data_IF_928530261464
#
_entry.id   IF_928530261464
#
_cell.length_a   1.000
_cell.length_b   1.000
_cell.length_c   1.000
_cell.angle_alpha   90.00
_cell.angle_beta   90.00
_cell.angle_gamma   90.00
#
_symmetry.space_group_name_H-M   'P 1'
#
loop_
_entity.id
_entity.type
_entity.pdbx_description
1 polymer ?
#
# COMPACT_ATOMS: atom_id res chain seq x y z
N UNK A 1 -1.00 -9.20 29.35
CA UNK A 1 -1.05 -10.40 28.78
C UNK A 1 -1.10 -10.24 27.18
N UNK A 2 -0.09 -10.65 26.39
CA UNK A 2 0.16 -10.66 25.11
C UNK A 2 -1.43 -10.98 24.80
N UNK A 3 -1.23 -10.52 23.52
CA UNK A 3 -2.46 -11.47 22.86
C UNK A 3 -2.06 -13.26 21.87
N UNK A 4 -2.93 -13.71 21.25
CA UNK A 4 -2.26 -15.26 20.86
C UNK A 4 -2.01 -15.48 19.43
N UNK A 5 -0.90 -16.19 19.25
CA UNK A 5 -1.22 -16.29 17.63
C UNK A 5 -2.30 -16.88 16.92
N UNK A 6 -2.43 -16.09 15.48
CA UNK A 6 -3.30 -17.18 15.06
C UNK A 6 -2.66 -18.38 14.87
N UNK A 7 -3.75 -19.17 14.55
CA UNK A 7 -3.81 -20.99 14.04
C UNK A 7 -2.74 -20.96 12.44
N UNK A 8 -1.90 -22.16 12.31
CA UNK A 8 -1.97 -22.32 10.83
C UNK A 8 -2.60 -22.59 9.73
N UNK A 9 -3.20 -22.34 9.23
CA UNK A 9 -4.31 -22.78 8.07
C UNK A 9 -3.63 -22.96 6.77
N UNK A 10 -2.45 -23.47 6.72
CA UNK A 10 -1.60 -23.94 5.51
C UNK A 10 -2.07 -24.89 4.90
N UNK A 11 -2.94 -25.84 5.87
CA UNK A 11 -3.57 -27.02 4.73
C UNK A 11 -4.56 -26.92 3.82
N UNK A 12 -5.18 -25.76 4.10
CA UNK A 12 -6.38 -25.11 3.05
C UNK A 12 -6.02 -24.41 1.94
N UNK A 13 -4.93 -24.40 1.61
CA UNK A 13 -4.48 -23.86 0.62
C UNK A 13 -3.99 -24.47 -0.69
N UNK A 14 -4.83 -23.85 -1.53
CA UNK A 14 -4.55 -24.85 -3.08
C UNK A 14 -3.39 -25.02 -3.78
N UNK A 15 -3.76 -25.95 -4.59
CA UNK A 15 -2.69 -26.89 -4.85
C UNK A 15 -1.35 -25.58 -5.87
N UNK A 16 -2.16 -24.47 -6.51
CA UNK A 16 -1.42 -23.39 -6.82
C UNK A 16 -0.96 -22.70 -6.01
N UNK A 17 -1.15 -22.25 -4.92
CA UNK A 17 -0.75 -21.38 -4.03
C UNK A 17 0.75 -22.48 -3.15
N UNK A 18 0.29 -23.63 -3.27
CA UNK A 18 1.51 -24.48 -2.45
C UNK A 18 2.67 -24.52 -3.45
N UNK A 19 2.24 -24.67 -5.01
CA UNK A 19 3.35 -24.61 -6.34
C UNK A 19 4.00 -23.60 -6.53
N UNK A 20 3.48 -22.14 -5.81
CA UNK A 20 3.66 -20.99 -6.26
C UNK A 20 5.20 -20.70 -5.68
N UNK A 21 6.34 -20.22 -6.56
CA UNK A 21 7.30 -19.99 -5.95
C UNK A 21 7.43 -18.31 -6.16
N UNK A 22 7.90 -17.59 -5.11
CA UNK A 22 8.54 -15.93 -5.48
C UNK A 22 9.85 -16.46 -6.57
N UNK A 23 10.01 -14.94 -7.20
CA UNK A 23 11.11 -14.99 -8.18
C UNK A 23 12.16 -14.54 -7.21
N UNK A 24 14.03 -15.27 -7.39
CA UNK A 24 14.67 -14.74 -6.72
C UNK A 24 14.67 -13.94 -6.89
N UNK A 25 14.78 -12.63 -8.05
CA UNK A 25 14.99 -11.54 -8.76
C UNK A 25 14.44 -10.74 -7.32
N UNK A 26 13.26 -10.88 -7.02
CA UNK A 26 12.18 -9.75 -5.65
C UNK A 26 13.35 -10.35 -4.57
N UNK A 27 13.89 -11.09 -4.33
CA UNK A 27 15.20 -11.33 -3.16
C UNK A 27 16.02 -9.97 -3.34
N UNK A 28 16.82 -9.42 -4.80
CA UNK A 28 18.03 -8.96 -4.57
C UNK A 28 17.35 -7.30 -4.60
N UNK A 29 16.50 -7.04 -4.91
CA UNK A 29 15.67 -5.76 -4.74
C UNK A 29 16.03 -4.85 -3.81
N UNK A 30 16.01 -4.88 -2.22
CA UNK A 30 16.16 -4.43 -1.17
C UNK A 30 17.62 -4.21 -0.72
N UNK A 31 18.52 -4.20 -2.00
CA UNK A 31 19.70 -4.02 -1.91
C UNK A 31 20.10 -3.03 -2.76
N UNK A 32 19.13 -2.53 -3.61
CA UNK A 32 19.13 -1.48 -4.41
C UNK A 32 19.45 -0.19 -3.28
N UNK A 33 18.81 0.23 -2.05
CA UNK A 33 18.95 0.86 -1.50
C UNK A 33 20.42 0.88 -0.26
N UNK A 34 21.15 0.21 -0.49
CA UNK A 34 22.48 -0.33 0.21
C UNK A 34 23.47 0.38 -0.32
N UNK A 35 23.90 1.45 0.49
CA UNK A 35 25.23 2.22 -0.23
C UNK A 35 26.27 1.59 -0.79
N UNK A 36 27.25 0.45 -0.07
CA UNK A 36 28.00 -0.28 -0.34
C UNK A 36 27.63 -0.74 -1.50
N UNK A 37 26.83 -1.36 -2.34
CA UNK A 37 26.93 -2.42 -3.75
C UNK A 37 26.30 -1.51 -4.48
N UNK A 38 26.90 -1.26 -5.74
CA UNK A 38 26.42 -0.94 -6.68
C UNK A 38 25.34 -2.06 -7.33
N UNK A 39 24.21 -1.53 -7.39
CA UNK A 39 23.03 -2.60 -8.21
C UNK A 39 22.58 -2.89 -9.18
N UNK A 40 23.18 -3.58 -10.33
CA UNK A 40 23.02 -3.69 -11.71
C UNK A 40 22.21 -4.48 -11.97
N UNK A 41 21.69 -5.35 -11.19
CA UNK A 41 20.82 -6.72 -10.87
C UNK A 41 19.50 -6.61 -11.13
N UNK A 42 18.80 -5.20 -11.15
CA UNK A 42 17.62 -4.85 -11.15
C UNK A 42 17.68 -3.88 -12.96
N UNK A 43 16.34 -3.74 -12.99
CA UNK A 43 15.35 -3.26 -14.02
C UNK A 43 14.17 -2.10 -13.74
N UNK A 44 14.78 -1.63 -12.94
CA UNK A 44 14.13 -0.16 -12.34
C UNK A 44 14.66 1.41 -13.48
N UNK A 45 13.45 1.92 -13.64
CA UNK A 45 13.96 2.89 -14.88
C UNK A 45 14.00 4.09 -13.58
N UNK A 46 15.22 4.85 -14.38
CA UNK A 46 15.36 6.63 -13.59
C UNK A 46 14.25 6.92 -13.31
N UNK A 47 13.74 7.54 -12.11
CA UNK A 47 12.97 8.33 -11.85
C UNK A 47 12.67 9.75 -12.16
N UNK A 48 14.11 10.01 -12.90
CA UNK A 48 14.02 11.57 -13.65
C UNK A 48 13.29 11.59 -15.20
N UNK A 49 13.10 10.30 -15.28
CA UNK A 49 12.11 10.12 -16.93
C UNK A 49 10.56 9.74 -16.55
N UNK A 50 9.96 10.10 -15.12
CA UNK A 50 9.15 9.80 -14.99
C UNK A 50 7.59 11.40 -14.79
N UNK A 51 7.39 11.62 -15.90
CA UNK A 51 6.66 12.76 -16.87
C UNK A 51 5.97 13.67 -15.69
N UNK A 52 6.18 13.36 -14.40
CA UNK A 52 5.20 14.16 -13.28
C UNK A 52 5.83 14.90 -12.51
N UNK A 53 5.66 16.14 -12.27
CA UNK A 53 6.46 17.03 -11.36
C UNK A 53 5.73 17.37 -9.95
N UNK A 54 4.31 17.60 -10.23
CA UNK A 54 3.71 17.88 -8.78
C UNK A 54 2.29 17.55 -9.13
N UNK A 55 1.54 16.95 -7.96
CA UNK A 55 0.14 16.75 -8.64
C UNK A 55 -0.75 17.20 -7.08
N UNK A 56 -1.19 18.10 -7.20
CA UNK A 56 -2.24 19.17 -6.94
C UNK A 56 -3.85 18.54 -6.94
N UNK A 57 -4.27 17.95 -5.74
CA UNK A 57 -5.93 18.04 -5.67
C UNK A 57 -6.84 18.52 -4.53
N UNK A 58 -7.78 19.20 -5.01
CA UNK A 58 -8.97 19.73 -3.80
C UNK A 58 -9.63 18.67 -3.19
N UNK A 59 -9.80 18.23 -2.06
CA UNK A 59 -10.76 17.46 -1.44
C UNK A 59 -11.89 18.31 -0.23
N UNK A 60 -12.65 17.85 0.27
CA UNK A 60 -13.43 18.82 0.75
C UNK A 60 -12.70 18.67 2.07
N UNK A 61 -13.23 20.08 2.96
CA UNK A 61 -12.66 20.01 4.18
C UNK A 61 -13.82 19.67 5.90
N UNK A 62 -12.84 18.34 6.51
CA UNK A 62 -13.60 18.05 7.91
C UNK A 62 -14.42 19.56 8.14
N UNK A 63 -15.34 19.47 9.29
CA UNK A 63 -15.83 18.38 9.51
C UNK A 63 -17.43 17.97 8.29
N UNK A 64 -17.08 18.76 7.01
CA UNK A 64 -18.53 18.79 6.27
C UNK A 64 -19.61 18.67 6.58
N UNK A 65 -19.78 20.35 6.97
CA UNK A 65 -20.76 21.12 7.80
C UNK A 65 -22.33 21.01 6.57
N UNK A 66 -21.86 21.22 5.32
CA UNK A 66 -22.49 21.28 4.28
C UNK A 66 -23.14 20.16 3.93
N UNK A 67 -22.61 18.98 4.16
CA UNK A 67 -22.46 17.35 3.51
C UNK A 67 -21.75 17.00 2.91
N UNK A 68 -21.86 15.67 2.20
CA UNK A 68 -20.52 15.45 1.84
C UNK A 68 -20.48 15.84 0.31
N UNK A 69 -21.38 15.83 -0.37
CA UNK A 69 -21.66 16.14 -1.65
C UNK A 69 -21.82 17.59 -1.99
N UNK A 70 -21.46 18.30 -1.02
CA UNK A 70 -21.72 19.89 -1.02
C UNK A 70 -20.08 20.28 -2.07
N UNK A 71 -20.23 21.20 -3.11
CA UNK A 71 -18.90 21.33 -4.39
C UNK A 71 -18.28 21.76 -3.42
N UNK A 72 -16.90 21.39 -3.39
CA UNK A 72 -15.52 21.84 -3.29
C UNK A 72 -15.12 23.25 -3.53
N UNK A 73 -15.42 24.21 -3.00
CA UNK A 73 -15.43 25.60 -3.04
C UNK A 73 -15.30 26.33 -2.23
N UNK A 74 -14.95 27.55 -1.76
CA UNK A 74 -14.00 28.61 -1.19
C UNK A 74 -14.03 28.32 -0.14
N UNK A 75 -14.81 28.11 1.70
CA UNK A 75 -14.50 27.14 2.77
C UNK A 75 -14.51 25.69 3.06
N UNK A 76 -14.63 25.20 2.09
CA UNK A 76 -14.87 23.97 1.99
C UNK A 76 -14.25 23.20 1.32
N UNK A 77 -12.77 23.58 0.87
CA UNK A 77 -11.60 23.11 0.12
C UNK A 77 -10.23 22.90 1.24
N UNK A 78 -9.83 21.64 0.65
CA UNK A 78 -8.82 21.60 1.53
C UNK A 78 -7.61 20.91 0.23
N UNK A 79 -6.34 22.09 0.07
CA UNK A 79 -5.46 21.39 -1.02
C UNK A 79 -4.41 21.12 -0.95
N UNK A 80 -4.14 19.59 -1.50
CA UNK A 80 -3.12 19.07 -1.12
C UNK A 80 -1.97 18.65 -2.47
N UNK A 81 -0.86 18.96 -1.86
CA UNK A 81 0.44 19.54 -2.99
C UNK A 81 1.15 18.19 -2.61
N UNK A 82 1.48 17.21 -3.65
CA UNK A 82 2.65 16.47 -4.02
C UNK A 82 3.73 16.46 -4.80
N UNK A 83 4.89 16.57 -4.51
CA UNK A 83 5.76 16.33 -5.34
C UNK A 83 6.63 15.10 -5.41
N UNK A 84 7.44 15.08 -6.75
CA UNK A 84 8.46 14.57 -7.26
C UNK A 84 8.89 13.46 -6.06
N UNK A 85 10.47 14.96 -5.22
CA UNK A 85 11.37 13.80 -4.23
C UNK A 85 10.60 14.41 -2.86
N UNK A 86 10.30 15.40 -3.16
CA UNK A 86 10.07 15.80 -1.44
C UNK A 86 8.81 15.68 -1.14
N UNK A 87 8.87 15.06 0.36
CA UNK A 87 7.73 15.15 1.60
C UNK A 87 7.72 16.69 1.80
N UNK A 88 6.48 17.35 1.50
CA UNK A 88 6.05 18.61 2.18
C UNK A 88 5.03 18.55 3.12
N UNK A 89 4.53 17.38 3.42
CA UNK A 89 3.79 16.91 4.72
C UNK A 89 3.82 15.40 4.99
N UNK A 90 3.48 15.30 6.54
CA UNK A 90 3.54 13.52 7.01
C UNK A 90 2.67 12.93 6.85
N UNK A 91 3.08 11.93 5.90
CA UNK A 91 2.19 11.03 4.78
C UNK A 91 1.91 11.13 3.81
N UNK A 92 2.75 11.84 2.79
CA UNK A 92 3.38 12.49 2.01
C UNK A 92 3.72 10.73 1.05
N UNK A 93 3.48 10.73 -0.19
CA UNK A 93 4.37 9.36 -0.94
C UNK A 93 4.72 9.90 -1.98
N UNK A 94 5.97 10.47 -2.23
CA UNK A 94 6.34 11.42 -3.21
C UNK A 94 6.30 10.47 -4.41
N UNK A 95 5.95 11.23 -5.70
CA UNK A 95 5.72 10.63 -6.96
C UNK A 95 6.79 9.96 -7.06
N UNK A 96 8.45 9.87 -6.90
CA UNK A 96 9.22 9.18 -7.46
C UNK A 96 9.24 7.67 -7.24
N UNK A 97 8.56 7.43 -5.83
CA UNK A 97 8.35 6.27 -5.24
C UNK A 97 7.06 5.97 -5.16
N UNK A 98 5.86 6.82 -5.45
CA UNK A 98 4.84 5.72 -5.75
C UNK A 98 4.80 5.75 -7.38
N UNK A 99 5.40 6.08 -8.54
CA UNK A 99 5.54 5.69 -9.79
C UNK A 99 6.64 4.41 -9.64
N UNK A 100 7.64 4.08 -8.90
CA UNK A 100 8.53 3.41 -8.89
C UNK A 100 8.14 1.87 -8.87
N UNK A 101 8.66 0.76 -9.12
CA UNK A 101 8.80 -0.34 -8.54
C UNK A 101 9.00 -0.62 -7.11
N UNK A 102 7.84 -1.40 -6.57
CA UNK A 102 8.26 -1.75 -5.36
C UNK A 102 7.14 -2.24 -4.28
N UNK A 103 6.87 -2.34 -2.97
CA UNK A 103 5.97 -2.20 -2.21
C UNK A 103 5.01 -2.71 -2.40
N UNK A 104 4.85 -4.19 -3.05
CA UNK A 104 3.60 -4.85 -3.55
C UNK A 104 2.18 -5.03 -2.40
N UNK A 105 2.92 -4.67 -1.12
CA UNK A 105 1.82 -4.89 0.09
C UNK A 105 1.11 -3.90 0.07
N UNK A 106 1.71 -2.68 -0.33
CA UNK A 106 0.89 -0.78 -0.56
C UNK A 106 2.30 -0.16 0.09
N UNK A 107 2.38 1.22 -0.21
CA UNK A 107 3.05 2.17 0.34
C UNK A 107 2.60 2.32 1.84
N UNK A 108 4.01 2.43 3.04
CA UNK A 108 3.46 2.35 4.34
C UNK A 108 2.90 2.91 4.67
N UNK A 109 2.93 4.96 4.29
CA UNK A 109 1.67 5.74 4.89
C UNK A 109 0.57 5.15 4.59
N UNK A 110 0.09 4.66 3.70
CA UNK A 110 -1.09 4.37 3.18
C UNK A 110 -1.87 2.87 4.53
N UNK A 111 -0.54 1.88 4.87
CA UNK A 111 -1.39 0.46 5.34
C UNK A 111 -1.03 1.25 6.54
N UNK A 112 -0.02 2.11 6.88
CA UNK A 112 -0.20 2.60 9.07
C UNK A 112 -1.68 3.42 8.91
N UNK A 113 -2.30 4.12 8.19
CA UNK A 113 -3.54 4.78 8.11
C UNK A 113 -4.58 3.62 8.14
N UNK A 114 -4.22 2.68 7.47
CA UNK A 114 -5.07 1.73 7.44
C UNK A 114 -5.37 0.84 8.71
N UNK A 115 -4.14 0.48 9.31
CA UNK A 115 -4.03 -0.33 10.24
C UNK A 115 -4.56 0.47 11.98
N UNK A 116 -4.75 1.60 11.97
CA UNK A 116 -4.73 2.80 12.51
C UNK A 116 -6.19 2.62 12.80
N UNK A 117 -7.00 3.17 11.45
CA UNK A 117 -8.45 2.85 10.86
C UNK A 117 -8.96 1.69 11.70
N UNK A 118 -8.42 0.51 11.43
CA UNK A 118 -8.42 -1.08 12.02
C UNK A 118 -8.69 -1.01 13.13
N UNK A 119 -7.99 -0.61 13.80
CA UNK A 119 -7.39 -0.53 15.62
C UNK A 119 -9.39 0.40 16.01
N UNK A 120 -9.20 1.48 15.54
CA UNK A 120 -10.29 2.55 15.37
C UNK A 120 -11.38 1.38 15.67
N UNK A 121 -11.57 0.65 14.63
CA UNK A 121 -13.08 0.35 14.47
C UNK A 121 -13.22 -1.26 15.14
N UNK A 122 -12.35 -1.52 15.06
CA UNK A 122 -12.62 -3.16 15.66
C UNK A 122 -11.57 -3.34 16.87
N UNK A 123 -11.93 -4.40 17.42
CA UNK A 123 -11.13 -5.49 18.77
C UNK A 123 -11.01 -6.81 18.22
N UNK A 124 -9.60 -6.70 17.92
CA UNK A 124 -8.66 -7.34 17.11
C UNK A 124 -7.78 -8.16 18.46
N UNK A 125 -8.17 -9.57 18.36
CA UNK A 125 -7.92 -10.48 19.65
C UNK A 125 -6.65 -11.68 19.42
N UNK A 126 -5.76 -11.50 18.25
CA UNK A 126 -4.73 -12.32 17.90
C UNK A 126 -3.77 -10.87 17.35
N UNK A 127 -2.28 -11.51 17.86
CA UNK A 127 -1.38 -10.13 17.72
C UNK A 127 -0.32 -10.04 16.19
N UNK A 128 -0.52 -11.14 15.31
CA UNK A 128 0.01 -11.15 14.11
C UNK A 128 -1.24 -10.98 12.84
N UNK A 129 -1.71 -9.79 13.22
CA UNK A 129 -2.62 -9.39 12.01
C UNK A 129 -1.95 -8.20 11.67
N UNK A 130 -2.83 -8.17 10.17
CA UNK A 130 -1.89 -7.23 8.93
C UNK A 130 -3.28 -6.31 7.94
N UNK A 131 -1.98 -5.97 7.07
CA UNK A 131 -3.32 -5.62 6.04
C UNK A 131 -2.83 -5.51 4.50
N UNK A 132 -3.00 -5.87 3.60
CA UNK A 132 -2.41 -5.83 2.10
C UNK A 132 -3.75 -4.74 1.73
N UNK A 133 -3.01 -4.12 0.39
CA UNK A 133 -3.63 -3.10 -0.05
C UNK A 133 -4.02 -4.26 -1.01
N UNK A 134 -5.20 -4.29 -1.91
CA UNK A 134 -5.93 -4.71 -3.19
C UNK A 134 -6.48 -3.45 -4.25
N UNK A 135 -6.25 -4.18 -5.60
CA UNK A 135 -7.49 -3.32 -6.52
C UNK A 135 -8.97 -3.20 -6.28
N UNK A 136 -9.48 -3.28 -4.83
CA UNK A 136 -10.90 -3.46 -4.74
C UNK A 136 -11.20 -4.95 -4.69
N UNK A 137 -12.57 -5.12 -4.06
CA UNK A 137 -13.10 -6.60 -2.96
C UNK A 137 -13.13 -7.58 -4.80
N UNK A 138 -13.25 -7.36 -5.86
CA UNK A 138 -13.59 -8.03 -6.75
C UNK A 138 -12.28 -8.24 -6.93
N UNK A 139 -11.19 -7.97 -6.88
CA UNK A 139 -9.72 -8.79 -7.43
C UNK A 139 -9.16 -9.07 -6.06
N UNK A 140 -9.49 -8.83 -4.61
CA UNK A 140 -9.68 -9.30 -3.72
C UNK A 140 -10.31 -11.14 -3.65
N UNK A 141 -11.67 -11.02 -4.11
CA UNK A 141 -12.24 -12.36 -4.02
C UNK A 141 -11.53 -13.38 -5.07
N UNK A 142 -11.29 -12.55 -6.33
CA UNK A 142 -10.59 -13.50 -7.16
C UNK A 142 -9.08 -14.19 -6.35
N UNK A 143 -8.86 -13.17 -5.98
CA UNK A 143 -7.12 -13.86 -4.98
C UNK A 143 -7.25 -14.93 -4.40
N UNK A 144 -8.70 -14.65 -3.30
CA UNK A 144 -9.11 -15.92 -2.68
C UNK A 144 -9.32 -16.91 -2.92
N UNK A 145 -10.38 -17.09 -4.25
CA UNK A 145 -10.27 -18.27 -4.79
C UNK A 145 -9.01 -18.72 -5.23
N UNK A 146 -8.38 -18.21 -6.09
CA UNK A 146 -6.86 -18.87 -6.55
C UNK A 146 -6.31 -19.44 -4.91
N UNK A 147 -6.10 -18.78 -3.87
CA UNK A 147 -5.48 -18.94 -2.55
C UNK A 147 -6.36 -20.50 -1.89
N UNK A 148 -7.46 -20.52 -2.21
CA UNK A 148 -7.80 -21.65 -1.32
C UNK A 148 -8.80 -22.91 -2.08
N UNK A 149 -8.82 -22.47 -3.21
CA UNK A 149 -10.00 -23.49 -3.97
C UNK A 149 -9.21 -24.14 -5.17
N UNK A 150 -9.51 -25.47 -5.43
CA UNK A 150 -8.90 -25.93 -6.41
C UNK A 150 -10.09 -26.40 -7.39
N UNK A 151 -9.77 -27.05 -8.81
CA UNK A 151 -10.81 -26.95 -9.93
C UNK A 151 -11.78 -28.62 -9.12
#
# INVERSE_FOLDING_TARGET
MTLPESKDFSYLYSDETKARKPSPLKTCIHLFSDPNIIFLGGGLPLSDYFPWQDLEVNSPKPPFTKGIGAPIENDNIMQSHITKLEKLHNGDIPLARSLQYGLSQGQPELLNFLRDHNKMIHDIHYQDWDVLATAGNTNAWESTLRVFCNR
#
